data_IF_895805452134
#
_entry.id   IF_895805452134
#
_cell.length_a   1.000
_cell.length_b   1.000
_cell.length_c   1.000
_cell.angle_alpha   90.00
_cell.angle_beta   90.00
_cell.angle_gamma   90.00
#
_symmetry.space_group_name_H-M   'P 1'
#
loop_
_entity.id
_entity.type
_entity.pdbx_description
1 polymer ?
#
# COMPACT_ATOMS: atom_id res chain seq x y z
N UNK A 1 8.95 -23.08 -10.31
CA UNK A 1 9.42 -21.93 -10.01
C UNK A 1 8.17 -21.07 -9.86
N UNK A 2 7.25 -21.88 -10.56
CA UNK A 2 6.16 -20.96 -10.44
C UNK A 2 4.88 -21.03 -9.40
N UNK A 3 5.28 -22.41 -8.59
CA UNK A 3 4.56 -22.04 -7.17
C UNK A 3 5.23 -21.45 -6.13
N UNK A 4 6.08 -20.88 -5.97
CA UNK A 4 6.54 -19.81 -4.48
C UNK A 4 6.32 -18.71 -4.63
N UNK A 5 6.25 -18.43 -5.54
CA UNK A 5 5.87 -16.25 -5.59
C UNK A 5 5.77 -16.51 -4.00
N UNK A 6 6.72 -15.26 -3.42
CA UNK A 6 6.24 -14.99 -2.27
C UNK A 6 5.84 -13.81 -2.12
N UNK A 7 4.59 -13.24 -1.38
CA UNK A 7 3.47 -12.37 -1.10
C UNK A 7 4.27 -10.89 -1.59
N UNK A 8 5.43 -10.80 -0.65
CA UNK A 8 5.60 -9.21 -1.27
C UNK A 8 6.36 -9.32 -3.00
N UNK A 9 6.24 -10.23 -3.54
CA UNK A 9 6.79 -10.61 -5.56
C UNK A 9 5.60 -10.15 -5.74
N UNK A 10 4.05 -10.10 -5.16
CA UNK A 10 2.70 -9.99 -5.59
C UNK A 10 2.33 -8.43 -5.28
N UNK A 11 2.97 -7.84 -4.11
CA UNK A 11 3.26 -6.79 -3.72
C UNK A 11 3.78 -5.73 -4.73
N UNK A 12 5.05 -6.10 -5.24
CA UNK A 12 5.95 -5.63 -6.42
C UNK A 12 5.40 -5.48 -7.39
N UNK A 13 4.63 -6.67 -8.16
CA UNK A 13 3.80 -6.86 -9.19
C UNK A 13 2.55 -5.93 -9.30
N UNK A 14 1.68 -5.77 -8.39
CA UNK A 14 0.83 -4.76 -8.03
C UNK A 14 1.29 -3.18 -8.16
N UNK A 15 2.48 -2.78 -8.30
CA UNK A 15 3.07 -1.37 -8.32
C UNK A 15 3.97 -1.33 -9.81
N UNK A 16 3.96 -2.47 -10.37
CA UNK A 16 5.13 -2.69 -12.08
C UNK A 16 3.91 -2.60 -13.13
N UNK A 17 4.74 -1.26 -13.96
CA UNK A 17 3.60 -1.20 -15.09
C UNK A 17 4.37 -0.99 -16.25
N UNK A 18 4.15 -1.34 -17.83
CA UNK A 18 5.35 -0.91 -18.57
C UNK A 18 5.20 0.88 -18.93
N UNK A 19 6.42 1.59 -18.92
CA UNK A 19 6.43 2.82 -19.19
C UNK A 19 7.22 3.04 -20.55
N UNK A 20 7.52 1.74 -21.41
CA UNK A 20 8.60 2.22 -22.47
C UNK A 20 8.46 0.71 -23.20
N UNK A 21 8.62 0.55 -24.53
CA UNK A 21 8.97 -0.60 -25.40
C UNK A 21 7.72 -0.86 -26.51
N UNK A 22 8.01 -1.64 -26.93
CA UNK A 22 6.85 -1.97 -27.43
C UNK A 22 5.45 -2.46 -27.53
N UNK A 23 4.13 -2.66 -27.79
CA UNK A 23 2.97 -2.60 -27.64
C UNK A 23 2.56 -3.72 -27.34
N UNK A 24 3.25 -4.66 -28.26
CA UNK A 24 3.23 -6.12 -27.79
C UNK A 24 3.96 -6.73 -26.54
N UNK A 25 4.81 -6.04 -26.43
CA UNK A 25 5.77 -6.53 -25.08
C UNK A 25 5.14 -5.90 -23.47
N UNK A 26 4.62 -4.71 -23.88
CA UNK A 26 3.63 -4.26 -23.23
C UNK A 26 2.07 -4.89 -22.42
N UNK A 27 1.52 -5.23 -23.87
CA UNK A 27 0.60 -6.07 -23.64
C UNK A 27 0.58 -7.77 -23.04
N UNK A 28 1.48 -8.00 -23.33
CA UNK A 28 1.80 -9.43 -22.57
C UNK A 28 2.02 -9.40 -21.29
N UNK A 29 3.15 -8.35 -21.10
CA UNK A 29 3.71 -7.82 -19.38
C UNK A 29 2.26 -8.12 -19.13
N UNK A 30 0.78 -6.95 -19.55
CA UNK A 30 -0.18 -6.44 -18.67
C UNK A 30 -0.65 -7.97 -18.35
N UNK A 31 -0.81 -9.11 -19.49
CA UNK A 31 -1.89 -10.33 -19.55
C UNK A 31 -1.42 -11.43 -18.34
N UNK A 32 0.48 -11.50 -18.48
CA UNK A 32 1.11 -11.84 -17.33
C UNK A 32 0.78 -11.34 -16.02
N UNK A 33 0.54 -10.36 -15.45
CA UNK A 33 0.46 -9.30 -14.59
C UNK A 33 -0.96 -10.15 -13.86
N UNK A 34 -1.96 -9.54 -14.82
CA UNK A 34 -3.08 -9.87 -14.21
C UNK A 34 -3.81 -10.72 -14.22
N UNK A 35 -2.81 -12.14 -15.04
CA UNK A 35 -3.20 -13.70 -14.76
C UNK A 35 -2.55 -14.18 -13.33
N UNK A 36 -1.40 -13.46 -12.67
CA UNK A 36 -0.56 -14.13 -11.84
C UNK A 36 -1.39 -13.00 -10.77
N UNK A 37 -1.95 -12.25 -10.90
CA UNK A 37 -2.13 -11.42 -9.29
C UNK A 37 -3.66 -11.83 -8.87
N UNK A 38 -4.33 -11.85 -10.17
CA UNK A 38 -6.15 -12.57 -9.77
C UNK A 38 -5.80 -13.99 -9.54
N UNK A 39 -5.05 -15.07 -10.57
CA UNK A 39 -4.94 -16.17 -10.00
C UNK A 39 -4.30 -17.16 -9.16
N UNK A 40 -3.03 -16.39 -9.11
CA UNK A 40 -1.67 -16.96 -8.63
C UNK A 40 -1.52 -16.83 -6.94
N UNK A 41 -1.92 -15.62 -6.90
CA UNK A 41 -1.62 -15.38 -5.19
C UNK A 41 -2.67 -16.39 -3.98
N UNK A 42 -1.58 -17.02 -2.73
CA UNK A 42 -2.01 -17.39 -1.99
C UNK A 42 -2.99 -16.48 -0.96
N UNK A 43 -4.03 -16.43 -1.19
CA UNK A 43 -4.83 -15.80 -0.03
C UNK A 43 -4.83 -16.56 1.30
N UNK A 44 -4.71 -17.55 1.64
CA UNK A 44 -4.99 -18.32 2.85
C UNK A 44 -3.78 -17.66 3.89
N UNK A 45 -2.60 -17.48 2.97
CA UNK A 45 -1.21 -16.74 3.86
C UNK A 45 -1.52 -15.17 3.84
N UNK A 46 -1.87 -14.69 2.60
CA UNK A 46 -1.45 -13.05 2.54
C UNK A 46 -1.74 -12.28 3.40
N UNK A 47 -2.78 -12.06 4.32
CA UNK A 47 -2.64 -11.72 5.45
C UNK A 47 -1.47 -11.54 6.61
N UNK A 48 -1.34 -12.99 6.44
CA UNK A 48 -0.49 -13.31 7.81
C UNK A 48 0.97 -12.92 7.89
N UNK A 49 1.42 -12.66 6.05
CA UNK A 49 2.45 -12.14 5.31
C UNK A 49 2.70 -10.87 5.20
N UNK A 50 1.67 -9.99 4.78
CA UNK A 50 1.83 -8.98 4.96
C UNK A 50 1.91 -8.23 6.34
N UNK A 51 1.16 -8.64 7.69
CA UNK A 51 1.38 -8.34 8.85
C UNK A 51 2.69 -8.50 9.00
N UNK A 52 3.41 -9.61 8.79
CA UNK A 52 4.79 -9.96 9.68
C UNK A 52 5.65 -8.84 8.51
N UNK A 53 5.39 -9.13 7.36
CA UNK A 53 6.64 -8.25 6.53
C UNK A 53 6.44 -6.60 7.05
N UNK A 54 5.33 -5.79 7.34
CA UNK A 54 5.29 -4.58 7.58
C UNK A 54 5.52 -4.52 9.21
N UNK A 55 5.49 -5.40 10.23
CA UNK A 55 5.91 -5.30 11.29
C UNK A 55 7.59 -5.79 11.58
N UNK A 56 8.32 -6.10 10.79
CA UNK A 56 10.02 -6.34 10.08
C UNK A 56 10.28 -4.97 10.21
N UNK A 57 9.76 -4.60 8.54
CA UNK A 57 10.46 -3.67 8.18
C UNK A 57 10.00 -2.25 9.29
N UNK A 58 8.90 -2.64 9.83
CA UNK A 58 8.80 -1.37 10.72
C UNK A 58 9.92 -1.23 12.24
N UNK A 59 10.30 -2.55 12.75
CA UNK A 59 11.32 -2.63 13.31
C UNK A 59 12.67 -2.49 13.28
N UNK A 60 13.23 -1.90 11.79
CA UNK A 60 14.21 -2.36 10.83
C UNK A 60 14.56 -0.89 10.84
N UNK A 61 13.53 0.01 10.20
CA UNK A 61 13.38 1.43 9.82
C UNK A 61 12.74 2.47 10.13
N UNK A 62 11.65 2.23 11.27
CA UNK A 62 10.82 2.80 12.24
C UNK A 62 12.39 4.27 13.00
N UNK A 63 12.38 5.24 12.43
CA UNK A 63 12.90 6.33 13.23
C UNK A 63 12.44 7.30 14.05
N UNK A 64 11.18 6.81 14.62
CA UNK A 64 10.02 7.74 15.64
C UNK A 64 10.67 7.96 16.98
N UNK A 65 10.91 8.66 17.75
CA UNK A 65 11.16 9.23 18.82
C UNK A 65 10.17 9.76 19.71
N UNK A 66 10.81 10.12 21.16
CA UNK A 66 9.36 10.50 22.10
C UNK A 66 9.18 11.67 21.87
N UNK A 67 9.93 12.71 20.63
CA UNK A 67 9.53 14.23 20.14
C UNK A 67 9.33 13.75 18.43
N UNK A 68 9.58 13.18 17.88
CA UNK A 68 9.83 12.63 16.64
C UNK A 68 8.80 11.81 16.04
N UNK A 69 8.09 11.69 14.82
CA UNK A 69 7.00 10.54 14.18
C UNK A 69 7.81 10.67 12.54
N UNK A 70 8.53 9.11 12.47
CA UNK A 70 8.71 9.18 10.91
C UNK A 70 7.59 8.33 10.27
N UNK A 71 7.35 9.71 9.65
CA UNK A 71 5.68 9.27 8.42
C UNK A 71 6.28 8.53 7.54
N UNK A 72 7.02 7.83 7.08
CA UNK A 72 6.93 6.43 6.09
C UNK A 72 6.99 5.28 7.11
N UNK A 73 7.68 4.98 8.15
CA UNK A 73 8.17 3.74 8.87
C UNK A 73 7.00 3.69 10.38
N UNK A 74 6.87 4.44 10.74
CA UNK A 74 6.25 4.94 11.80
C UNK A 74 4.41 4.18 11.80
N UNK A 75 3.97 3.37 12.92
CA UNK A 75 2.81 3.42 13.13
C UNK A 75 1.80 4.18 12.69
N UNK A 76 0.82 3.91 11.67
CA UNK A 76 -0.06 5.05 11.55
C UNK A 76 0.16 5.47 9.75
N UNK A 77 1.51 5.53 9.58
CA UNK A 77 2.34 6.60 8.54
C UNK A 77 1.36 5.94 7.13
N UNK A 78 2.62 6.44 6.48
CA UNK A 78 2.73 5.72 4.66
C UNK A 78 2.49 4.45 4.65
N UNK A 79 3.50 3.76 5.05
CA UNK A 79 3.86 2.15 4.80
C UNK A 79 2.56 1.49 5.43
N UNK A 80 1.57 1.79 6.55
CA UNK A 80 0.35 0.84 6.53
C UNK A 80 -0.52 1.44 5.94
N UNK A 81 -0.91 2.43 5.43
CA UNK A 81 -1.59 2.58 4.21
C UNK A 81 -1.40 1.93 2.73
N UNK A 82 0.09 2.15 2.22
CA UNK A 82 0.93 1.06 1.27
C UNK A 82 0.47 -0.24 0.99
N UNK A 83 0.71 -0.77 2.60
CA UNK A 83 0.67 -2.37 2.79
C UNK A 83 -1.01 -2.88 3.00
N UNK A 84 -1.72 -1.80 3.53
CA UNK A 84 -3.12 -2.05 3.78
C UNK A 84 -3.74 -1.85 2.31
N UNK A 85 -3.71 -0.86 1.54
CA UNK A 85 -4.13 -1.09 -0.27
C UNK A 85 -3.27 -2.26 -1.27
N UNK A 86 -2.50 -2.53 -0.81
CA UNK A 86 -2.09 -3.82 -1.22
C UNK A 86 -2.44 -5.03 -0.85
N UNK A 87 -2.62 -5.71 0.30
CA UNK A 87 -3.53 -6.13 0.96
C UNK A 87 -4.76 -6.39 0.29
N UNK A 88 -5.74 -5.33 0.54
CA UNK A 88 -7.16 -5.41 -0.30
C UNK A 88 -7.36 -5.36 -1.62
N UNK A 89 -6.30 -5.16 -2.55
CA UNK A 89 -6.36 -5.19 -3.68
C UNK A 89 -5.94 -6.80 -4.31
N UNK A 90 -5.38 -7.36 -3.51
CA UNK A 90 -4.93 -8.82 -3.46
C UNK A 90 -6.40 -9.60 -3.27
N UNK A 91 -6.50 -9.37 -2.00
CA UNK A 91 -7.26 -10.27 -1.28
C UNK A 91 -9.00 -10.14 -2.45
N UNK A 92 -9.11 -8.90 -3.15
CA UNK A 92 -10.59 -8.93 -3.52
C UNK A 92 -9.98 -8.82 -5.00
N UNK A 93 -9.00 -9.33 -5.55
CA UNK A 93 -8.58 -9.31 -6.99
C UNK A 93 -9.20 -10.58 -7.68
N UNK A 94 -9.79 -11.87 -7.08
CA UNK A 94 -10.21 -12.93 -7.55
C UNK A 94 -11.43 -12.66 -8.10
N UNK A 95 -11.82 -11.93 -7.08
CA UNK A 95 -14.15 -11.75 -7.22
C UNK A 95 -13.75 -10.20 -7.87
N UNK A 96 -13.29 -9.29 -7.79
CA UNK A 96 -13.09 -8.17 -8.48
C UNK A 96 -11.85 -7.98 -9.71
N UNK A 97 -11.18 -8.68 -10.48
CA UNK A 97 -10.41 -8.57 -11.11
C UNK A 97 -9.85 -6.84 -11.89
N UNK A 98 -10.65 -6.05 -11.92
CA UNK A 98 -10.61 -4.42 -12.09
C UNK A 98 -9.67 -3.75 -11.49
N UNK A 99 -9.62 -4.47 -9.87
CA UNK A 99 -9.25 -3.56 -8.88
C UNK A 99 -7.36 -3.72 -8.83
N UNK A 100 -7.05 -4.19 -9.45
CA UNK A 100 -5.55 -4.34 -10.04
C UNK A 100 -4.81 -3.56 -11.09
N UNK A 101 -5.76 -2.63 -11.70
CA UNK A 101 -5.57 -1.81 -13.33
C UNK A 101 -4.35 -1.07 -12.97
N UNK A 102 -4.73 -0.14 -11.74
CA UNK A 102 -3.84 0.90 -11.31
C UNK A 102 -2.74 0.59 -10.57
N UNK A 103 -2.01 1.38 -10.55
CA UNK A 103 -0.55 0.73 -10.01
C UNK A 103 0.14 1.47 -9.21
N UNK A 104 -0.87 2.78 -8.89
CA UNK A 104 -0.53 3.83 -7.77
C UNK A 104 -1.78 3.55 -6.71
N UNK A 105 -1.61 4.18 -5.49
CA UNK A 105 -2.53 3.60 -4.07
C UNK A 105 -4.02 4.86 -4.28
N UNK A 106 -3.65 5.72 -4.65
CA UNK A 106 -5.10 6.67 -4.70
C UNK A 106 -5.97 5.89 -5.72
N UNK A 107 -5.60 5.57 -6.95
CA UNK A 107 -6.41 4.61 -8.11
C UNK A 107 -6.28 3.44 -7.34
N UNK A 108 -5.85 3.08 -6.71
CA UNK A 108 -6.45 1.31 -5.92
C UNK A 108 -7.46 1.70 -5.02
N UNK A 109 -7.67 2.74 -4.40
CA UNK A 109 -8.48 2.61 -3.01
C UNK A 109 -9.80 3.47 -4.15
N UNK A 110 -9.60 4.05 -4.90
CA UNK A 110 -10.97 4.51 -6.20
C UNK A 110 -11.52 3.21 -6.64
N UNK A 111 -10.38 2.44 -7.16
CA UNK A 111 -11.19 0.88 -7.85
C UNK A 111 -11.74 0.23 -6.71
N UNK A 112 -11.16 0.10 -5.17
CA UNK A 112 -11.68 -0.76 -4.05
C UNK A 112 -13.14 -0.43 -3.78
N UNK A 113 -13.28 1.74 -3.82
CA UNK A 113 -14.53 1.98 -3.27
C UNK A 113 -15.81 1.56 -4.16
N UNK A 114 -15.40 1.69 -6.28
CA UNK A 114 -16.06 1.71 -6.81
C UNK A 114 -16.92 0.09 -6.61
N UNK A 115 -16.04 -1.03 -6.34
CA UNK A 115 -16.56 -2.62 -6.38
C UNK A 115 -16.97 -2.80 -5.02
N UNK A 116 -17.43 -1.38 -3.95
CA UNK A 116 -17.97 -1.80 -2.92
C UNK A 116 -16.62 -2.80 -1.77
N UNK A 117 -15.78 -3.07 -2.03
CA UNK A 117 -14.56 -3.66 -1.49
C UNK A 117 -13.97 -2.49 -0.17
N UNK A 118 -14.40 -1.53 0.05
CA UNK A 118 -14.33 -0.79 0.80
C UNK A 118 -15.39 0.68 0.47
N UNK A 119 -16.10 0.77 2.12
CA UNK A 119 -16.36 1.80 2.30
C UNK A 119 -15.91 3.18 2.07
N UNK A 120 -16.40 4.18 1.51
CA UNK A 120 -16.14 5.77 0.67
C UNK A 120 -15.85 6.08 1.46
N UNK A 121 -15.85 6.37 2.94
CA UNK A 121 -15.69 7.38 3.62
C UNK A 121 -14.24 6.83 4.21
N UNK A 122 -13.58 5.53 4.17
CA UNK A 122 -12.67 5.39 4.92
C UNK A 122 -11.87 5.28 3.79
N UNK A 123 -12.04 4.65 2.02
CA UNK A 123 -11.22 5.49 1.49
C UNK A 123 -10.54 6.32 0.81
N UNK A 124 -11.76 7.47 0.84
CA UNK A 124 -11.40 8.92 1.32
C UNK A 124 -10.79 9.55 1.82
N UNK A 125 -11.05 8.98 3.38
CA UNK A 125 -10.29 9.47 4.50
C UNK A 125 -8.50 9.11 4.49
N UNK A 126 -8.10 7.82 4.16
CA UNK A 126 -7.27 6.88 4.12
C UNK A 126 -6.39 8.05 2.35
N UNK A 127 -7.02 8.23 1.21
CA UNK A 127 -6.77 8.90 0.24
C UNK A 127 -5.88 10.15 0.72
N UNK A 128 -6.99 11.21 1.94
CA UNK A 128 -6.75 12.35 2.21
C UNK A 128 -5.17 12.33 2.99
N UNK A 129 -5.65 11.57 3.93
CA UNK A 129 -4.22 10.94 4.86
C UNK A 129 -3.15 10.98 4.05
N UNK A 130 -2.91 9.86 2.94
CA UNK A 130 -1.86 9.58 1.98
C UNK A 130 -1.11 10.60 1.42
N UNK A 131 -2.41 11.90 0.88
CA UNK A 131 -1.70 13.22 0.25
C UNK A 131 -1.27 13.75 1.18
N UNK A 132 -2.20 13.94 2.36
CA UNK A 132 -1.25 14.88 2.89
C UNK A 132 0.55 14.45 3.68
N UNK A 133 0.44 12.94 3.64
CA UNK A 133 1.42 12.45 4.00
C UNK A 133 3.13 12.36 3.37
N UNK A 134 2.34 12.43 1.82
CA UNK A 134 3.26 12.83 0.87
C UNK A 134 3.84 13.93 0.44
N UNK A 135 2.66 14.93 0.30
CA UNK A 135 3.52 16.57 0.79
C UNK A 135 4.31 16.63 1.30
N UNK A 136 4.46 16.37 2.48
CA UNK A 136 4.93 16.79 3.51
C UNK A 136 6.91 16.51 3.60
N UNK A 137 6.76 15.49 3.22
CA UNK A 137 8.39 15.08 2.95
C UNK A 137 8.52 15.45 1.62
N UNK A 138 8.82 15.64 0.76
CA UNK A 138 8.82 16.23 -0.31
C UNK A 138 9.31 17.85 -0.27
N UNK A 139 9.09 18.55 0.74
CA UNK A 139 9.57 19.61 1.42
C UNK A 139 10.58 19.24 2.16
N UNK A 140 10.57 17.89 3.48
CA UNK A 140 11.40 18.46 4.03
C UNK A 140 12.85 17.69 3.23
N UNK A 141 12.87 16.69 2.06
CA UNK A 141 13.74 16.20 0.85
C UNK A 141 14.15 17.58 0.42
N UNK A 142 12.93 18.39 -0.06
CA UNK A 142 14.04 20.06 -0.34
C UNK A 142 15.01 20.79 0.64
N UNK A 143 14.51 20.11 2.04
CA UNK A 143 15.34 21.17 2.87
C UNK A 143 16.53 20.48 3.42
N UNK A 144 16.97 19.01 2.75
CA UNK A 144 17.84 17.72 2.90
C UNK A 144 17.82 17.29 4.42
N UNK A 145 16.10 17.38 4.82
CA UNK A 145 15.56 16.66 6.17
C UNK A 145 15.44 15.32 6.01
N UNK A 146 15.49 14.96 7.14
CA UNK A 146 14.70 13.12 7.17
C UNK A 146 12.64 13.64 6.78
N UNK A 147 12.56 12.60 7.20
CA UNK A 147 11.10 12.43 6.77
C UNK A 147 10.50 12.05 8.31
N UNK A 148 11.10 13.25 9.18
CA UNK A 148 10.31 12.86 10.57
C UNK A 148 9.98 14.23 10.72
N UNK A 149 8.69 13.86 11.53
CA UNK A 149 7.66 15.35 12.01
C UNK A 149 8.10 15.23 13.52
N UNK A 150 7.32 16.76 14.06
CA UNK A 150 6.66 16.45 15.63
C UNK A 150 5.62 15.30 15.70
N UNK A 151 6.23 15.29 17.06
CA UNK A 151 4.92 13.81 17.12
C UNK A 151 3.30 14.59 17.32
N UNK A 152 2.90 15.80 17.09
CA UNK A 152 1.54 16.31 17.20
C UNK A 152 1.25 16.24 16.19
N UNK A 153 2.25 16.50 14.82
CA UNK A 153 2.04 16.33 13.16
C UNK A 153 1.13 15.05 12.89
N UNK A 154 0.00 15.34 12.58
CA UNK A 154 -0.77 14.50 11.56
C UNK A 154 -1.36 13.53 12.77
N UNK A 155 -1.62 13.76 13.77
CA UNK A 155 -2.21 12.66 15.18
C UNK A 155 -3.32 12.11 14.87
N UNK A 156 -4.54 12.85 13.84
CA UNK A 156 -5.64 12.73 13.96
C UNK A 156 -5.74 11.16 12.74
N UNK A 157 -4.83 11.98 11.59
CA UNK A 157 -4.70 11.12 10.35
C UNK A 157 -3.95 9.41 10.82
N UNK A 158 -2.61 9.55 11.53
CA UNK A 158 -2.17 8.09 12.40
C UNK A 158 -2.84 7.75 13.13
N UNK A 159 -4.24 7.81 13.76
CA UNK A 159 -4.93 7.09 14.32
C UNK A 159 -5.95 6.40 14.05
N UNK A 160 -6.08 7.28 12.59
CA UNK A 160 -7.31 7.02 11.71
C UNK A 160 -6.36 5.29 10.57
N UNK A 161 -5.30 5.63 10.56
CA UNK A 161 -5.05 5.12 9.95
C UNK A 161 -4.12 3.58 10.60
N UNK A 162 -4.00 3.66 11.30
CA UNK A 162 -3.90 2.87 12.91
C UNK A 162 -4.78 2.07 13.18
N UNK A 163 -5.68 2.87 13.39
CA UNK A 163 -7.40 1.78 13.62
C UNK A 163 -7.97 1.42 12.46
N UNK A 164 -7.85 1.85 11.19
CA UNK A 164 -8.48 1.23 10.00
C UNK A 164 -6.93 -0.26 9.68
N UNK A 165 -5.77 0.04 10.11
CA UNK A 165 -5.21 -1.39 9.74
C UNK A 165 -5.51 -2.13 10.63
N UNK A 166 -5.98 -1.88 11.99
CA UNK A 166 -6.16 -3.13 13.07
C UNK A 166 -7.77 -3.38 12.64
N UNK A 167 -8.33 -2.80 12.16
CA UNK A 167 -9.60 -3.42 11.82
C UNK A 167 -9.74 -4.36 10.30
N UNK A 168 -9.04 -4.29 9.04
CA UNK A 168 -8.06 -5.12 8.67
C UNK A 168 -7.52 -5.90 8.69
N UNK A 169 -6.57 -5.93 9.50
CA UNK A 169 -5.06 -6.88 9.47
C UNK A 169 -4.80 -7.20 10.94
N UNK A 170 -5.54 -6.81 12.34
CA UNK A 170 -5.10 -7.28 13.26
C UNK A 170 -5.95 -8.20 13.61
#
# INVERSE_FOLDING_TARGET
QEEHAWTWEHQALLRARAVAGSAEIADEFERIRRETLVGRVHRDKLRDDVISMRQRMREELDRSDDEHFDLKHGRGGIGDIEFLVQYLVLEHAKAYPDVIFYSDNIRQLDALMAEGCLAREVGEALQNAYRDYRLRPHHLVLDDQAPLVGQGEFADWRELVAKTWDEWLA
#
